data_IF_664218498221
#
_entry.id   IF_664218498221
#
_cell.length_a   1.000
_cell.length_b   1.000
_cell.length_c   1.000
_cell.angle_alpha   90.00
_cell.angle_beta   90.00
_cell.angle_gamma   90.00
#
_symmetry.space_group_name_H-M   'P 1'
#
loop_
_entity.id
_entity.type
_entity.pdbx_description
1 polymer ?
#
# COMPACT_ATOMS: atom_id res chain seq x y z
N UNK A 1 11.74 11.66 12.27
CA UNK A 1 10.72 10.73 12.68
C UNK A 1 10.01 10.43 11.68
N UNK A 2 10.55 8.72 11.80
CA UNK A 2 9.84 7.30 11.17
C UNK A 2 8.32 7.52 10.98
N UNK A 3 7.45 7.65 9.78
CA UNK A 3 6.07 7.35 9.15
C UNK A 3 5.94 5.43 9.75
N UNK A 4 5.07 5.73 10.38
CA UNK A 4 4.35 3.90 10.66
C UNK A 4 3.36 3.76 10.61
N UNK A 5 3.35 3.25 9.07
CA UNK A 5 1.79 2.30 8.38
C UNK A 5 1.73 1.00 8.53
N UNK A 6 0.17 0.68 9.66
CA UNK A 6 -0.44 0.17 10.23
C UNK A 6 -0.97 -0.68 9.34
N UNK A 7 -0.93 -1.31 8.87
CA UNK A 7 -2.29 -2.62 7.82
C UNK A 7 -3.26 -3.21 8.92
N UNK A 8 -4.02 -2.75 9.05
CA UNK A 8 -5.49 -3.21 9.93
C UNK A 8 -6.58 -3.91 9.07
N UNK A 9 -7.58 -4.86 9.98
CA UNK A 9 -8.55 -5.28 9.48
C UNK A 9 -9.93 -4.48 10.06
N UNK A 10 -10.35 -4.01 9.41
CA UNK A 10 -11.44 -3.22 9.61
C UNK A 10 -11.50 -2.48 10.41
N UNK A 11 -12.33 -1.98 11.70
CA UNK A 11 -12.04 -1.14 11.92
C UNK A 11 -12.10 -1.44 13.92
N UNK A 12 -11.82 -2.83 14.05
CA UNK A 12 -11.86 -2.94 15.95
C UNK A 12 -10.46 -2.75 16.19
N UNK A 13 -9.15 -2.91 15.58
CA UNK A 13 -8.01 -2.15 15.89
C UNK A 13 -7.41 -0.65 15.68
N UNK A 14 -8.25 -0.08 14.89
CA UNK A 14 -7.67 1.42 14.39
C UNK A 14 -7.89 2.07 15.87
N UNK A 15 -8.57 2.52 16.78
CA UNK A 15 -8.23 3.35 17.98
C UNK A 15 -6.63 2.46 18.81
N UNK A 16 -6.71 1.14 19.29
CA UNK A 16 -5.53 0.84 19.79
C UNK A 16 -3.96 1.10 19.17
N UNK A 17 -3.97 1.10 17.28
CA UNK A 17 -3.29 0.83 16.30
C UNK A 17 -2.43 2.88 16.87
N UNK A 18 -3.92 3.28 16.83
CA UNK A 18 -3.41 5.72 16.78
C UNK A 18 -2.94 5.30 18.22
N UNK A 19 -3.12 4.75 19.10
CA UNK A 19 -2.73 5.26 21.47
C UNK A 19 -1.31 4.31 20.85
N UNK A 20 -1.14 3.06 20.32
CA UNK A 20 0.09 2.96 20.15
C UNK A 20 1.29 3.55 19.30
N UNK A 21 0.62 4.64 18.29
CA UNK A 21 1.61 5.77 17.63
C UNK A 21 1.23 5.12 16.08
N UNK A 22 0.61 4.78 15.80
CA UNK A 22 0.54 4.87 13.77
C UNK A 22 0.13 5.42 13.75
N UNK A 23 1.22 6.32 12.33
CA UNK A 23 1.67 7.63 11.94
C UNK A 23 0.12 7.86 10.66
N UNK A 24 -0.07 6.41 10.21
CA UNK A 24 -0.85 6.27 9.27
C UNK A 24 -1.67 4.77 9.14
N UNK A 25 -2.26 4.98 8.70
CA UNK A 25 -3.37 3.75 8.34
C UNK A 25 -3.75 2.69 7.06
N UNK A 26 -3.25 2.05 7.16
CA UNK A 26 -3.67 1.06 5.47
C UNK A 26 -4.79 0.07 6.33
N UNK A 27 -6.25 0.51 5.60
CA UNK A 27 -7.45 -0.17 5.92
C UNK A 27 -7.87 -0.99 4.90
N UNK A 28 -7.45 -2.44 5.24
CA UNK A 28 -8.40 -3.67 5.02
C UNK A 28 -9.38 -4.07 5.47
N UNK A 29 -10.15 -5.06 4.41
CA UNK A 29 -10.35 -6.17 5.46
C UNK A 29 -9.27 -7.47 4.42
N UNK A 30 -10.36 -8.26 5.09
CA UNK A 30 -9.61 -10.09 4.59
C UNK A 30 -8.03 -10.11 4.19
N UNK A 31 -7.10 -9.20 5.45
CA UNK A 31 -5.33 -9.65 5.37
C UNK A 31 -5.19 -11.40 5.81
N UNK A 32 -6.27 -12.32 6.03
CA UNK A 32 -5.94 -13.41 5.39
C UNK A 32 -5.08 -13.67 3.85
N UNK A 33 -6.40 -13.13 2.97
CA UNK A 33 -5.88 -13.17 1.48
C UNK A 33 -4.75 -11.85 1.31
N UNK A 34 -4.43 -11.43 2.02
CA UNK A 34 -3.31 -9.93 1.83
C UNK A 34 -4.13 -8.60 1.71
N UNK A 35 -5.70 -8.71 1.65
CA UNK A 35 -6.10 -7.24 2.19
C UNK A 35 -6.89 -7.63 0.79
N UNK A 36 -8.37 -6.83 1.18
CA UNK A 36 -9.32 -6.20 0.19
C UNK A 36 -9.60 -5.32 0.96
N UNK A 37 -10.70 -4.35 -0.04
CA UNK A 37 -11.49 -3.54 0.02
C UNK A 37 -12.28 -3.45 1.26
N UNK A 38 -12.40 -2.32 2.20
CA UNK A 38 -13.65 -2.59 3.39
C UNK A 38 -15.19 -2.47 2.90
N UNK A 39 -15.77 -2.60 3.64
CA UNK A 39 -17.60 -2.06 3.29
C UNK A 39 -17.31 -0.81 3.19
N UNK A 40 -18.30 -0.11 2.61
CA UNK A 40 -18.72 1.72 2.86
C UNK A 40 -18.96 2.25 4.14
N UNK A 41 -19.38 1.08 5.51
CA UNK A 41 -19.60 1.94 6.57
C UNK A 41 -18.16 1.50 7.14
N UNK A 42 -17.63 0.61 6.90
CA UNK A 42 -16.29 0.50 7.79
C UNK A 42 -15.29 1.84 7.21
N UNK A 43 -15.27 1.88 5.98
CA UNK A 43 -14.63 3.13 6.01
C UNK A 43 -14.61 4.51 5.80
N UNK A 44 -16.27 4.78 6.19
CA UNK A 44 -16.98 5.86 6.11
C UNK A 44 -16.38 6.35 8.18
N UNK A 45 -16.69 5.51 8.81
CA UNK A 45 -16.52 5.42 10.14
C UNK A 45 -14.86 5.39 10.60
N UNK A 46 -14.04 4.92 9.88
CA UNK A 46 -12.23 4.57 9.98
C UNK A 46 -12.32 6.50 9.72
N UNK A 47 -12.21 6.89 8.49
CA UNK A 47 -12.00 7.75 8.21
C UNK A 47 -12.54 8.94 8.83
N UNK A 48 -13.82 8.68 9.62
CA UNK A 48 -14.00 10.05 10.82
C UNK A 48 -13.59 9.48 12.32
N UNK A 49 -13.26 8.84 12.58
CA UNK A 49 -12.29 8.12 13.47
C UNK A 49 -10.87 8.72 13.64
N UNK A 50 -10.56 8.58 12.43
CA UNK A 50 -9.02 8.77 12.40
C UNK A 50 -8.74 10.26 12.05
N UNK A 51 -9.20 10.86 11.56
CA UNK A 51 -9.32 12.23 10.97
C UNK A 51 -9.62 12.72 12.31
N UNK A 52 -10.64 12.70 13.59
CA UNK A 52 -10.63 13.25 14.61
C UNK A 52 -9.33 12.89 15.07
N UNK A 53 -8.36 12.30 15.48
CA UNK A 53 -7.06 11.68 15.65
C UNK A 53 -5.68 12.32 14.80
N UNK A 54 -5.96 12.95 13.62
CA UNK A 54 -4.87 13.37 12.71
C UNK A 54 -3.97 12.37 11.74
N UNK A 55 -4.50 11.04 11.93
CA UNK A 55 -3.82 9.92 11.45
C UNK A 55 -5.00 9.80 10.11
N UNK A 56 -4.05 10.02 8.68
CA UNK A 56 -4.50 9.55 7.29
C UNK A 56 -4.83 8.60 7.40
N UNK A 57 -5.57 8.13 6.48
CA UNK A 57 -6.40 6.60 6.26
C UNK A 57 -5.49 6.48 4.16
N UNK A 58 -5.30 4.89 4.47
CA UNK A 58 -4.85 4.90 3.09
C UNK A 58 -5.79 3.64 2.73
N UNK A 59 -7.06 3.83 1.97
CA UNK A 59 -7.98 2.29 1.90
C UNK A 59 -7.56 1.68 0.87
N UNK A 60 -7.26 -0.06 1.01
CA UNK A 60 -7.06 -0.74 0.78
C UNK A 60 -8.82 -1.24 -0.81
N UNK A 61 -8.23 -1.29 -2.39
CA UNK A 61 -8.88 -1.10 -3.56
C UNK A 61 -8.18 -2.15 -4.19
N UNK A 62 -8.57 -3.54 -3.63
CA UNK A 62 -8.74 -4.79 -4.17
C UNK A 62 -10.03 -5.87 -4.17
N UNK A 63 -10.54 -6.41 -5.00
CA UNK A 63 -11.94 -6.72 -5.18
C UNK A 63 -11.96 -7.95 -4.46
N UNK A 64 -10.63 -8.72 -4.68
CA UNK A 64 -10.43 -10.45 -4.18
C UNK A 64 -9.28 -10.49 -3.91
N UNK A 65 -8.68 -11.83 -3.51
CA UNK A 65 -7.27 -11.93 -2.97
C UNK A 65 -7.08 -12.78 -4.64
N UNK A 66 -5.77 -13.46 -4.21
CA UNK A 66 -4.87 -14.04 -5.45
C UNK A 66 -4.23 -13.19 -6.15
N UNK A 67 -4.50 -13.42 -7.31
CA UNK A 67 -3.49 -12.33 -8.47
C UNK A 67 -4.28 -10.97 -8.65
N UNK A 68 -3.15 -10.49 -9.43
CA UNK A 68 -3.17 -8.71 -9.29
C UNK A 68 -3.94 -8.41 -11.35
N UNK A 69 -4.20 -9.42 -11.84
CA UNK A 69 -4.69 -9.68 -13.55
C UNK A 69 -6.26 -9.53 -12.85
N UNK A 70 -6.64 -8.28 -13.19
CA UNK A 70 -8.36 -8.17 -13.51
C UNK A 70 -9.24 -8.19 -14.77
N UNK A 71 -10.48 -9.06 -14.64
CA UNK A 71 -11.43 -8.72 -15.73
C UNK A 71 -11.93 -7.20 -15.68
N UNK A 72 -12.43 -6.62 -16.87
CA UNK A 72 -13.50 -5.58 -16.92
C UNK A 72 -14.27 -5.27 -15.89
N UNK A 73 -14.86 -6.47 -15.58
CA UNK A 73 -16.22 -6.02 -14.13
C UNK A 73 -15.35 -6.25 -13.05
N UNK A 74 -13.85 -6.83 -12.86
CA UNK A 74 -13.24 -6.34 -11.46
C UNK A 74 -12.60 -5.14 -11.61
N UNK A 75 -12.36 -4.56 -12.72
CA UNK A 75 -11.43 -3.25 -12.54
C UNK A 75 -12.80 -2.11 -12.48
N UNK A 76 -14.19 -2.11 -12.88
CA UNK A 76 -15.47 -1.70 -12.70
C UNK A 76 -16.01 -1.50 -11.16
N UNK A 77 -15.92 -2.67 -10.71
CA UNK A 77 -15.81 -3.02 -9.20
C UNK A 77 -14.12 -2.09 -8.34
N UNK A 78 -13.78 -1.78 -8.87
CA UNK A 78 -12.10 -1.23 -8.23
C UNK A 78 -12.97 0.55 -8.42
N UNK A 79 -13.28 0.59 -9.67
CA UNK A 79 -13.32 2.17 -10.12
C UNK A 79 -14.31 2.37 -9.13
N UNK A 80 -15.42 1.80 -9.10
CA UNK A 80 -16.83 2.23 -8.22
C UNK A 80 -16.34 2.40 -6.58
N UNK A 81 -15.40 1.44 -6.03
CA UNK A 81 -14.87 1.26 -4.85
C UNK A 81 -13.67 2.65 -4.28
N UNK A 82 -13.00 3.52 -5.50
CA UNK A 82 -12.05 4.23 -5.35
C UNK A 82 -13.38 5.85 -5.40
N UNK A 83 -14.44 5.77 -6.60
CA UNK A 83 -14.99 6.88 -6.27
C UNK A 83 -16.30 7.15 -4.45
N UNK A 84 -16.43 5.87 -4.15
CA UNK A 84 -16.86 5.85 -2.92
C UNK A 84 -15.54 6.37 -1.96
N UNK A 85 -14.65 5.74 -1.98
CA UNK A 85 -12.99 6.33 -0.83
C UNK A 85 -13.16 8.24 -1.24
N UNK A 86 -13.55 8.55 -2.35
CA UNK A 86 -13.67 10.23 -2.65
C UNK A 86 -14.61 10.69 -2.46
N UNK A 87 -15.93 10.09 -2.32
CA UNK A 87 -16.87 10.83 -1.61
C UNK A 87 -16.61 10.81 -0.11
N UNK A 88 -16.41 9.64 0.41
CA UNK A 88 -16.23 9.52 2.33
C UNK A 88 -14.51 10.80 2.62
N UNK A 89 -14.21 11.07 1.22
CA UNK A 89 -12.78 11.97 1.72
C UNK A 89 -11.87 10.94 2.54
N UNK A 90 -11.71 10.01 1.84
CA UNK A 90 -10.73 9.17 2.37
C UNK A 90 -9.02 9.77 2.12
N UNK A 91 -7.98 9.91 3.32
CA UNK A 91 -6.66 10.55 2.27
C UNK A 91 -5.77 10.11 1.26
N UNK A 92 -6.37 8.38 1.01
CA UNK A 92 -5.52 7.67 -0.08
C UNK A 92 -6.36 6.43 -0.53
N UNK A 93 -5.58 5.69 -1.37
CA UNK A 93 -6.09 4.77 -1.97
C UNK A 93 -4.51 3.84 -2.46
N UNK A 94 -5.10 2.57 -2.20
CA UNK A 94 -3.80 1.14 -2.50
C UNK A 94 -4.68 0.26 -3.26
N UNK A 95 -3.65 0.42 -4.47
CA UNK A 95 -4.27 -0.92 -5.31
C UNK A 95 -2.91 -1.08 -6.26
N UNK A 96 -2.73 -2.22 -7.27
CA UNK A 96 -2.15 -2.32 -8.07
C UNK A 96 -2.50 -3.39 -9.05
N UNK A 97 -2.31 -2.80 -10.46
CA UNK A 97 -2.81 -4.37 -11.34
C UNK A 97 -1.83 -4.35 -12.67
N UNK A 98 -1.73 -5.49 -13.16
CA UNK A 98 -0.83 -6.14 -13.94
C UNK A 98 -1.21 -6.79 -14.94
N UNK A 99 -0.44 -7.21 -15.87
CA UNK A 99 -1.25 -7.55 -17.24
C UNK A 99 -0.61 -9.37 -16.79
N UNK A 100 -1.11 -10.10 -17.58
CA UNK A 100 -0.56 -11.59 -17.74
C UNK A 100 0.84 -12.28 -17.60
N UNK A 101 1.34 -10.96 -18.38
CA UNK A 101 2.82 -11.07 -18.89
C UNK A 101 3.97 -10.27 -17.34
N UNK A 102 3.43 -10.08 -16.22
CA UNK A 102 3.52 -9.45 -15.17
C UNK A 102 4.46 -8.27 -15.67
N UNK A 103 3.53 -7.39 -16.06
CA UNK A 103 3.80 -5.86 -16.95
C UNK A 103 2.91 -5.63 -15.78
N UNK A 104 2.85 -4.08 -15.73
CA UNK A 104 1.67 -3.02 -15.80
C UNK A 104 0.59 -2.91 -16.79
N UNK A 105 -0.57 -3.03 -15.80
CA UNK A 105 -1.74 -2.44 -16.81
C UNK A 105 -1.87 -1.42 -16.98
N UNK A 106 -1.14 -0.95 -17.44
CA UNK A 106 -1.13 0.77 -17.56
C UNK A 106 -2.44 1.61 -18.25
N UNK A 107 -3.70 1.25 -18.61
CA UNK A 107 -4.85 1.44 -19.01
C UNK A 107 -5.85 1.20 -17.84
N UNK A 108 -5.42 -0.34 -17.02
CA UNK A 108 -6.79 -0.19 -15.87
C UNK A 108 -6.09 0.87 -14.99
N UNK A 109 -4.58 1.20 -14.47
CA UNK A 109 -4.36 1.84 -13.41
C UNK A 109 -4.49 3.40 -14.14
N UNK A 110 -4.28 3.90 -15.17
CA UNK A 110 -4.30 5.60 -15.70
C UNK A 110 -6.01 5.59 -15.54
N UNK A 111 -7.21 4.55 -15.65
CA UNK A 111 -8.26 4.63 -14.88
C UNK A 111 -7.91 5.14 -13.84
N UNK A 112 -8.17 3.99 -12.71
CA UNK A 112 -7.93 4.42 -11.02
C UNK A 112 -7.05 5.33 -10.77
N UNK A 113 -6.47 5.85 -11.11
CA UNK A 113 -5.60 6.60 -10.88
C UNK A 113 -6.21 8.19 -11.34
N UNK A 114 -6.79 8.05 -12.48
CA UNK A 114 -7.82 9.28 -13.01
C UNK A 114 -9.21 9.62 -11.50
N UNK A 115 -9.68 8.34 -11.54
CA UNK A 115 -10.54 8.19 -10.29
C UNK A 115 -10.67 8.72 -8.89
N UNK A 116 -8.77 8.27 -8.79
CA UNK A 116 -8.87 8.84 -6.77
C UNK A 116 -8.91 10.13 -6.92
N UNK A 117 -8.77 11.03 -8.29
CA UNK A 117 -9.07 12.85 -8.11
C UNK A 117 -8.34 13.66 -6.90
N UNK A 118 -7.13 13.30 -6.85
CA UNK A 118 -6.09 14.22 -6.12
C UNK A 118 -5.81 13.26 -4.65
N UNK A 119 -6.08 12.08 -4.23
CA UNK A 119 -6.09 11.10 -3.02
C UNK A 119 -4.08 10.96 -3.39
N UNK A 120 -4.06 10.42 -2.36
CA UNK A 120 -2.51 9.60 -2.22
C UNK A 120 -2.90 8.56 -2.84
N UNK A 121 -1.40 8.00 -3.57
CA UNK A 121 -1.50 6.59 -4.08
C UNK A 121 -0.39 5.68 -3.95
N UNK A 122 -1.03 4.43 -3.51
CA UNK A 122 0.29 3.77 -3.10
C UNK A 122 -0.11 2.35 -4.11
N UNK A 123 0.79 2.18 -5.06
CA UNK A 123 0.90 1.00 -5.89
C UNK A 123 1.06 -0.13 -4.66
N UNK A 124 0.67 -1.13 -4.22
CA UNK A 124 1.24 -1.74 -3.40
C UNK A 124 1.81 -3.43 -3.95
N UNK A 125 1.93 -4.52 -3.11
CA UNK A 125 3.15 -5.51 -3.20
C UNK A 125 2.38 -5.99 -4.92
N UNK A 126 1.93 -6.07 -5.37
CA UNK A 126 2.09 -6.26 -7.06
C UNK A 126 3.13 -5.83 -7.29
N UNK A 127 3.72 -4.94 -6.68
CA UNK A 127 4.92 -4.55 -7.31
C UNK A 127 5.74 -5.97 -7.32
N UNK A 128 5.99 -7.09 -6.09
CA UNK A 128 6.54 -7.76 -6.07
C UNK A 128 6.76 -9.04 -6.83
N UNK A 129 4.92 -9.08 -7.79
CA UNK A 129 4.85 -10.09 -8.37
C UNK A 129 5.30 -9.74 -9.74
N UNK A 130 5.88 -8.40 -9.99
CA UNK A 130 6.84 -7.83 -11.78
C UNK A 130 7.84 -8.78 -11.16
N UNK A 131 8.18 -9.35 -12.61
CA UNK A 131 9.76 -10.01 -12.64
C UNK A 131 10.75 -9.02 -12.98
N UNK A 132 11.89 -9.01 -12.10
CA UNK A 132 13.03 -7.72 -11.38
C UNK A 132 13.50 -7.21 -12.73
N UNK A 133 13.60 -7.58 -13.94
CA UNK A 133 14.17 -6.59 -15.00
C UNK A 133 13.34 -6.08 -15.56
N UNK A 134 12.43 -5.87 -14.99
CA UNK A 134 10.38 -5.10 -15.76
C UNK A 134 10.28 -4.18 -14.54
N UNK A 135 10.88 -4.15 -13.31
CA UNK A 135 10.71 -3.48 -12.11
C UNK A 135 10.85 -1.92 -12.51
N UNK A 136 12.03 -2.26 -12.88
CA UNK A 136 12.80 -0.73 -13.70
C UNK A 136 11.71 0.77 -14.14
N UNK A 137 11.39 -0.63 -15.22
CA UNK A 137 10.38 0.07 -16.29
C UNK A 137 9.42 0.82 -15.52
N UNK A 138 8.48 -0.59 -14.58
CA UNK A 138 7.21 -0.13 -13.60
C UNK A 138 7.38 1.32 -12.86
N UNK A 139 8.86 1.53 -12.33
CA UNK A 139 9.11 2.49 -11.71
C UNK A 139 9.12 3.59 -12.00
N UNK A 140 9.39 3.74 -13.55
CA UNK A 140 9.79 4.94 -13.99
C UNK A 140 8.04 5.61 -14.28
N UNK A 141 7.54 4.35 -14.88
CA UNK A 141 6.00 4.67 -15.12
C UNK A 141 4.61 5.01 -14.07
N UNK A 142 4.86 4.28 -13.31
CA UNK A 142 4.24 4.93 -11.72
C UNK A 142 4.49 6.36 -11.18
N UNK A 143 6.11 6.77 -11.38
CA UNK A 143 6.20 7.71 -10.92
C UNK A 143 5.74 8.94 -12.05
N UNK A 144 6.01 8.81 -13.08
CA UNK A 144 5.43 9.99 -14.28
C UNK A 144 3.71 10.18 -13.73
N UNK A 145 3.49 8.88 -13.78
CA UNK A 145 1.68 9.14 -13.37
C UNK A 145 1.10 9.46 -12.05
N UNK A 146 2.17 9.60 -11.04
CA UNK A 146 1.91 10.74 -10.00
C UNK A 146 1.25 9.53 -8.59
N UNK A 147 1.87 8.77 -8.82
CA UNK A 147 1.74 7.42 -7.88
C UNK A 147 2.91 8.22 -6.69
N UNK A 148 2.53 8.25 -5.48
CA UNK A 148 3.46 8.82 -4.17
C UNK A 148 4.07 7.48 -4.06
N UNK A 149 3.54 6.11 -3.65
CA UNK A 149 4.38 4.92 -2.73
C UNK A 149 4.21 3.60 -3.46
N UNK A 150 5.73 3.20 -3.93
CA UNK A 150 5.29 1.71 -3.78
C UNK A 150 5.47 0.73 -2.63
N UNK A 151 4.47 -0.16 -1.96
CA UNK A 151 5.17 -1.03 -0.99
C UNK A 151 5.65 -2.09 -1.43
N UNK A 152 6.75 -2.75 -1.24
CA UNK A 152 7.45 -3.59 -1.79
C UNK A 152 7.99 -4.28 -0.82
N UNK A 153 8.30 -5.64 -0.52
CA UNK A 153 8.71 -6.54 0.22
C UNK A 153 10.36 -6.84 -0.15
N UNK A 154 10.26 -6.67 -1.52
CA UNK A 154 11.71 -6.71 -2.41
C UNK A 154 12.05 -7.84 -2.42
N UNK A 155 11.18 -8.74 -3.06
CA UNK A 155 11.21 -10.01 -2.82
C UNK A 155 10.29 -11.61 -2.73
N UNK A 156 10.42 -12.49 -2.33
CA UNK A 156 9.06 -13.64 -1.62
C UNK A 156 8.75 -13.13 -0.13
N UNK A 157 7.81 -13.05 -0.02
CA UNK A 157 7.07 -12.86 1.10
C UNK A 157 7.52 -13.93 2.28
N UNK A 158 8.03 -15.12 2.01
CA UNK A 158 8.29 -16.28 2.40
C UNK A 158 9.75 -16.47 3.48
N UNK A 159 10.26 -15.00 2.82
CA UNK A 159 11.47 -14.61 3.41
C UNK A 159 11.74 -13.95 4.66
N UNK A 160 12.12 -13.49 5.02
CA UNK A 160 12.24 -12.11 6.00
C UNK A 160 13.23 -11.01 5.68
N UNK A 161 12.65 -10.34 5.44
CA UNK A 161 12.71 -8.41 4.57
C UNK A 161 14.63 -8.34 4.60
N UNK A 162 14.81 -8.60 5.71
CA UNK A 162 16.40 -8.32 5.82
C UNK A 162 17.10 -9.33 4.42
N UNK A 163 16.67 -10.22 4.34
CA UNK A 163 17.03 -10.97 3.14
C UNK A 163 17.29 -9.96 1.42
N UNK A 164 16.04 -9.45 1.61
CA UNK A 164 15.96 -8.50 0.71
C UNK A 164 16.31 -6.91 0.69
N UNK A 165 17.48 -6.31 1.57
CA UNK A 165 18.10 -5.17 1.60
C UNK A 165 18.76 -4.80 0.48
N UNK A 166 19.82 -5.88 -0.38
CA UNK A 166 20.11 -5.25 -1.25
C UNK A 166 19.34 -5.17 -2.22
N UNK A 167 18.25 -5.82 -2.58
CA UNK A 167 17.81 -5.11 -4.00
C UNK A 167 16.38 -4.11 -3.70
N UNK A 168 15.60 -3.99 -2.11
CA UNK A 168 15.47 -2.68 -1.57
C UNK A 168 16.47 -1.32 -1.99
N UNK A 169 17.35 -1.74 -1.64
CA UNK A 169 18.83 -0.34 -1.75
C UNK A 169 18.60 -0.06 -3.54
N UNK A 170 18.56 -1.04 -4.02
CA UNK A 170 18.48 -1.12 -5.54
C UNK A 170 17.66 -0.21 -6.01
N UNK A 171 16.26 -0.80 -5.63
CA UNK A 171 14.94 0.31 -5.93
C UNK A 171 14.50 1.20 -5.36
N UNK A 172 15.17 1.57 -4.22
CA UNK A 172 15.53 2.92 -3.67
C UNK A 172 15.83 4.27 -4.23
N UNK A 173 17.37 3.45 -4.49
CA UNK A 173 18.33 4.29 -5.23
C UNK A 173 17.71 4.45 -6.62
N UNK A 174 17.31 3.73 -7.46
CA UNK A 174 16.50 3.86 -8.65
C UNK A 174 14.94 4.96 -8.52
N UNK A 175 14.41 4.49 -7.77
CA UNK A 175 13.36 5.71 -7.24
C UNK A 175 13.88 6.78 -7.23
N UNK A 176 14.92 7.08 -6.67
CA UNK A 176 15.81 8.42 -6.98
C UNK A 176 14.92 9.64 -5.86
N UNK A 177 13.97 9.69 -5.33
CA UNK A 177 12.79 10.61 -4.70
C UNK A 177 11.91 10.56 -5.51
N UNK A 178 11.84 10.09 -6.81
CA UNK A 178 10.84 10.34 -7.77
C UNK A 178 8.89 10.16 -7.54
N UNK A 179 9.46 8.78 -6.72
CA UNK A 179 8.28 8.54 -5.90
C UNK A 179 8.97 7.58 -4.22
N UNK A 180 8.29 7.07 -3.10
CA UNK A 180 8.73 6.96 -2.12
C UNK A 180 8.25 5.31 -2.43
N UNK A 181 9.54 4.73 -2.34
CA UNK A 181 9.90 3.22 -1.93
C UNK A 181 9.61 3.09 -0.33
N UNK A 182 8.37 2.03 0.16
CA UNK A 182 7.90 1.82 1.39
C UNK A 182 7.90 0.58 1.57
N UNK A 183 9.16 0.20 2.48
CA UNK A 183 9.64 -1.01 2.44
C UNK A 183 7.95 -2.28 3.79
N UNK A 184 7.81 -3.04 3.48
CA UNK A 184 6.53 -4.02 4.01
C UNK A 184 7.11 -5.52 3.56
N UNK A 185 5.80 -5.99 4.76
CA UNK A 185 6.02 -7.62 4.71
C UNK A 185 6.93 -7.90 6.24
N UNK A 186 6.50 -8.34 7.07
CA UNK A 186 7.73 -8.62 8.37
C UNK A 186 7.87 -7.75 9.48
N UNK A 187 7.54 -6.60 8.88
CA UNK A 187 8.19 -5.37 9.77
C UNK A 187 7.44 -4.90 11.00
N UNK A 188 8.14 -5.11 12.04
CA UNK A 188 7.43 -5.07 13.38
C UNK A 188 7.97 -4.02 14.51
N UNK A 189 7.39 -3.92 15.58
CA UNK A 189 8.23 -3.02 16.70
C UNK A 189 9.84 -3.09 16.48
N UNK A 190 10.25 -4.64 16.64
CA UNK A 190 11.43 -5.21 16.89
C UNK A 190 12.35 -4.89 16.18
N UNK A 191 12.14 -4.65 14.51
CA UNK A 191 12.87 -4.54 13.49
C UNK A 191 12.56 -3.65 12.85
N UNK A 192 11.72 -2.57 13.44
CA UNK A 192 11.44 -1.08 12.43
C UNK A 192 12.86 -0.48 12.53
N UNK A 193 13.62 -0.15 13.62
CA UNK A 193 14.97 0.51 13.61
C UNK A 193 15.79 -0.13 12.66
N UNK A 194 16.30 -1.16 12.70
CA UNK A 194 17.35 -1.80 11.79
C UNK A 194 16.64 -1.77 10.25
N UNK A 195 15.47 -2.40 10.01
CA UNK A 195 15.20 -1.57 8.71
C UNK A 195 15.34 -0.38 8.33
N UNK A 196 14.75 0.43 8.97
CA UNK A 196 14.60 1.79 8.58
C UNK A 196 16.13 2.26 8.54
N UNK A 197 17.19 2.49 9.29
CA UNK A 197 18.99 2.53 9.37
C UNK A 197 19.17 2.11 8.16
N UNK A 198 19.27 0.77 7.83
CA UNK A 198 19.84 -0.19 7.14
C UNK A 198 19.16 0.40 5.41
N UNK A 199 18.18 1.18 5.56
CA UNK A 199 17.60 1.34 3.84
C UNK A 199 17.57 2.90 3.93
N UNK A 200 17.63 3.75 4.86
CA UNK A 200 17.66 4.90 5.29
C UNK A 200 16.11 5.44 4.36
N UNK A 201 15.15 4.78 4.33
CA UNK A 201 13.99 5.29 4.54
C UNK A 201 12.97 6.20 5.79
N UNK A 202 11.69 6.84 5.22
CA UNK A 202 11.36 7.17 6.07
C UNK A 202 10.19 7.00 6.95
N UNK A 203 9.48 6.04 5.94
CA UNK A 203 8.23 5.05 5.91
C UNK A 203 8.35 3.70 5.84
N UNK A 204 7.65 3.29 6.88
CA UNK A 204 7.83 1.41 7.01
C UNK A 204 6.36 0.95 6.92
N UNK A 205 5.82 0.00 6.59
CA UNK A 205 4.70 -0.78 6.74
C UNK A 205 4.74 -1.93 7.28
N UNK A 206 3.91 -1.71 8.25
CA UNK A 206 3.33 -3.62 8.84
C UNK A 206 2.30 -3.75 9.84
N UNK A 207 1.52 -5.03 10.10
CA UNK A 207 0.97 -5.40 10.79
C UNK A 207 0.97 -5.47 12.28
N UNK A 208 2.26 -5.12 12.61
CA UNK A 208 2.60 -5.46 14.15
C UNK A 208 3.91 -3.99 14.14
N UNK A 209 4.27 -3.54 13.42
CA UNK A 209 4.58 -2.40 13.42
C UNK A 209 5.00 -1.54 14.54
N UNK A 210 3.82 -0.87 15.24
CA UNK A 210 3.40 -0.48 16.50
C UNK A 210 3.19 -1.54 17.93
N UNK A 211 3.81 -2.70 17.37
CA UNK A 211 3.15 -4.14 18.44
C UNK A 211 2.71 -5.24 18.12
N UNK A 212 1.92 -5.66 19.48
CA UNK A 212 0.62 -6.58 19.18
C UNK A 212 -0.80 -5.83 19.24
N UNK A 213 -1.46 -5.42 18.18
CA UNK A 213 -3.32 -5.11 18.71
C UNK A 213 -3.78 -6.01 19.14
#
# INVERSE_FOLDING_TARGET
MIIKEVAVENFTKIPDAIRAGASRIELCDNLAVGGTTVSKGVMAETQKYAGEHHVPVMAMIRPRGGNFVYTDTELKIMEADVFQAQELGVDGVVFGVLTKQGDLDTDALEMLIAAAGGMQITFHMAFDAIPQDKQATAIDWLANAGVDRILTHGGELSTPIAANYEHLKQTIAYANHRLIILPGGGITAQNLAEVTETLKVKEAHGTKIVGRL
#
